data_IF_152706718621
#
_entry.id   IF_152706718621
#
_cell.length_a   1.000
_cell.length_b   1.000
_cell.length_c   1.000
_cell.angle_alpha   90.00
_cell.angle_beta   90.00
_cell.angle_gamma   90.00
#
_symmetry.space_group_name_H-M   'P 1'
#
loop_
_entity.id
_entity.type
_entity.pdbx_description
1 polymer ?
#
# COMPACT_ATOMS: atom_id res chain seq x y z
N UNK A 1 -41.71 5.28 -60.33
CA UNK A 1 -41.46 3.96 -59.28
C UNK A 1 -39.93 4.03 -59.19
N UNK A 2 -38.91 4.32 -58.51
CA UNK A 2 -37.62 4.29 -57.87
C UNK A 2 -37.65 4.58 -56.91
N UNK A 3 -37.93 3.26 -55.80
CA UNK A 3 -37.64 3.75 -54.10
C UNK A 3 -36.11 3.80 -53.88
N UNK A 4 -35.66 5.23 -53.29
CA UNK A 4 -34.09 5.43 -52.86
C UNK A 4 -34.45 5.18 -50.95
N UNK A 5 -34.03 3.70 -51.11
CA UNK A 5 -33.41 3.33 -49.53
C UNK A 5 -32.29 3.68 -49.27
N UNK A 6 -32.25 4.58 -47.88
CA UNK A 6 -31.43 5.35 -47.09
C UNK A 6 -31.07 4.36 -46.06
N UNK A 7 -30.05 3.27 -46.46
CA UNK A 7 -29.69 2.61 -45.12
C UNK A 7 -28.64 3.39 -44.35
N UNK A 8 -29.23 3.96 -43.42
CA UNK A 8 -28.62 4.94 -41.87
C UNK A 8 -27.93 3.26 -41.37
N UNK A 9 -26.88 3.09 -42.04
CA UNK A 9 -25.81 1.91 -41.22
C UNK A 9 -25.54 3.12 -39.84
N UNK A 10 -26.29 2.45 -38.76
CA UNK A 10 -25.86 2.38 -37.50
C UNK A 10 -24.54 2.10 -37.16
N UNK A 11 -23.51 3.00 -37.26
CA UNK A 11 -22.02 2.43 -36.33
C UNK A 11 -22.49 2.51 -35.07
N UNK A 12 -22.73 1.42 -34.54
CA UNK A 12 -22.34 1.17 -33.03
C UNK A 12 -20.65 1.00 -32.48
N UNK A 13 -20.25 2.36 -32.22
CA UNK A 13 -19.01 2.91 -32.08
C UNK A 13 -19.17 1.93 -30.67
N UNK A 14 -18.37 0.89 -30.61
CA UNK A 14 -17.61 0.00 -29.19
C UNK A 14 -16.86 1.10 -28.59
N UNK A 15 -17.55 1.55 -27.63
CA UNK A 15 -16.66 2.32 -26.55
C UNK A 15 -15.59 1.58 -26.42
N UNK A 16 -14.35 2.34 -26.71
CA UNK A 16 -12.80 1.11 -26.23
C UNK A 16 -13.37 1.26 -24.93
N UNK A 17 -12.87 -0.27 -24.77
CA UNK A 17 -12.81 -0.45 -23.19
C UNK A 17 -11.43 -0.01 -23.23
N UNK A 18 -11.70 1.76 -22.00
CA UNK A 18 -10.16 2.16 -21.59
C UNK A 18 -9.77 1.42 -20.46
N UNK A 19 -9.03 0.37 -20.55
CA UNK A 19 -8.13 -0.31 -19.51
C UNK A 19 -7.56 0.55 -18.90
N UNK A 20 -8.11 1.93 -18.35
CA UNK A 20 -6.97 2.37 -17.31
C UNK A 20 -6.25 1.86 -16.33
N UNK A 21 -4.79 1.46 -17.34
CA UNK A 21 -3.88 0.49 -16.34
C UNK A 21 -3.51 1.66 -15.61
N UNK A 22 -4.12 1.90 -14.20
CA UNK A 22 -3.53 2.58 -13.18
C UNK A 22 -2.02 2.54 -13.47
N UNK A 23 -0.79 3.67 -14.22
CA UNK A 23 0.32 3.82 -13.88
C UNK A 23 1.04 3.66 -13.00
N UNK A 24 0.46 3.71 -11.81
CA UNK A 24 0.98 3.79 -9.97
C UNK A 24 1.09 1.55 -9.90
N UNK A 25 0.20 1.07 -10.57
CA UNK A 25 0.00 -0.09 -9.92
C UNK A 25 1.38 -1.26 -10.96
N UNK A 26 1.47 -0.50 -12.10
CA UNK A 26 2.87 -1.12 -12.75
C UNK A 26 3.69 -0.80 -12.60
N UNK A 27 3.74 0.09 -12.05
CA UNK A 27 5.28 0.94 -11.13
C UNK A 27 5.75 -0.08 -10.28
N UNK A 28 4.73 -0.18 -9.61
CA UNK A 28 4.93 -0.95 -7.73
C UNK A 28 5.40 -2.29 -8.47
N UNK A 29 4.88 -2.62 -9.58
CA UNK A 29 5.27 -4.33 -10.31
C UNK A 29 6.61 -4.16 -10.32
N UNK A 30 6.94 -2.90 -11.14
CA UNK A 30 8.20 -2.66 -11.42
C UNK A 30 9.42 -3.21 -10.64
N UNK A 31 8.82 -2.32 -9.77
CA UNK A 31 10.31 -1.78 -8.76
C UNK A 31 9.94 -3.45 -7.73
N UNK A 32 9.04 -4.03 -7.92
CA UNK A 32 8.97 -5.45 -7.05
C UNK A 32 9.73 -6.30 -7.91
N UNK A 33 9.69 -6.27 -8.75
CA UNK A 33 10.78 -7.34 -10.07
C UNK A 33 11.93 -6.95 -9.51
N UNK A 34 12.22 -5.62 -9.38
CA UNK A 34 14.00 -4.99 -9.45
C UNK A 34 14.44 -5.78 -7.95
N UNK A 35 13.65 -6.26 -6.83
CA UNK A 35 14.25 -6.58 -5.65
C UNK A 35 14.02 -8.30 -6.02
N UNK A 36 13.03 -8.82 -6.71
CA UNK A 36 13.27 -10.31 -7.46
C UNK A 36 14.33 -10.66 -7.80
N UNK A 37 14.88 -9.81 -9.26
CA UNK A 37 15.77 -10.07 -9.98
C UNK A 37 17.42 -9.61 -9.37
N UNK A 38 17.15 -8.75 -8.44
CA UNK A 38 18.83 -8.93 -7.37
C UNK A 38 18.90 -9.23 -6.76
N UNK A 39 17.84 -10.08 -5.79
CA UNK A 39 17.89 -11.68 -5.11
C UNK A 39 18.26 -13.16 -5.68
N UNK A 40 17.71 -12.93 -7.12
CA UNK A 40 17.82 -14.02 -8.06
C UNK A 40 19.31 -13.59 -8.50
N UNK A 41 19.62 -12.87 -8.70
CA UNK A 41 21.52 -12.63 -9.05
C UNK A 41 22.24 -13.36 -7.68
N UNK A 42 21.92 -12.86 -6.58
CA UNK A 42 22.29 -13.79 -5.27
C UNK A 42 22.02 -14.96 -5.14
N UNK A 43 21.86 -15.87 -6.18
CA UNK A 43 21.03 -17.19 -6.29
C UNK A 43 19.91 -17.69 -5.35
N UNK A 44 19.07 -16.88 -4.71
CA UNK A 44 17.70 -16.74 -4.60
C UNK A 44 16.81 -17.18 -5.12
N UNK A 45 15.42 -17.84 -4.77
CA UNK A 45 14.62 -18.59 -5.67
C UNK A 45 13.05 -18.03 -5.41
N UNK A 46 12.65 -17.24 -5.95
CA UNK A 46 11.63 -16.34 -5.72
C UNK A 46 10.34 -17.10 -5.94
N UNK A 47 9.12 -17.40 -4.97
CA UNK A 47 8.11 -17.86 -5.34
C UNK A 47 6.80 -17.05 -4.24
N UNK A 48 5.75 -16.35 -5.21
CA UNK A 48 4.67 -15.70 -4.62
C UNK A 48 3.90 -16.64 -3.63
N UNK A 49 3.45 -16.25 -2.53
CA UNK A 49 2.32 -16.76 -1.82
C UNK A 49 1.49 -15.97 -1.34
N UNK A 50 0.21 -15.63 -1.82
CA UNK A 50 -0.72 -14.36 -1.39
C UNK A 50 -0.05 -13.22 -2.03
N UNK A 51 0.16 -12.10 -1.33
CA UNK A 51 0.53 -10.73 -1.15
C UNK A 51 2.27 -10.97 -0.73
N UNK A 52 2.79 -11.99 -0.42
CA UNK A 52 3.97 -12.33 -0.08
C UNK A 52 5.09 -12.99 -1.28
N UNK A 53 6.45 -12.18 -1.09
CA UNK A 53 7.65 -13.23 -1.92
C UNK A 53 7.84 -13.81 -1.16
N UNK A 54 8.42 -15.16 -0.87
CA UNK A 54 9.51 -15.98 -0.50
C UNK A 54 10.61 -16.51 -1.23
N UNK A 55 11.45 -16.21 -0.67
CA UNK A 55 12.63 -16.15 -1.50
C UNK A 55 13.84 -17.92 -0.70
N UNK A 56 13.64 -18.47 -1.42
CA UNK A 56 14.27 -19.46 -1.04
C UNK A 56 15.93 -19.46 -0.97
N UNK A 57 17.12 -19.41 -0.20
CA UNK A 57 18.59 -19.45 -0.62
C UNK A 57 18.96 -20.47 -1.31
N UNK A 58 19.89 -19.90 -1.82
CA UNK A 58 20.85 -21.40 -2.49
C UNK A 58 21.18 -22.20 -1.77
N UNK A 59 21.71 -21.99 -0.41
CA UNK A 59 21.97 -23.14 0.69
C UNK A 59 21.06 -23.27 1.63
N UNK A 60 21.00 -24.12 2.40
CA UNK A 60 19.48 -24.43 3.57
C UNK A 60 19.82 -23.57 4.43
N UNK A 61 21.43 -23.04 4.99
CA UNK A 61 21.80 -22.76 6.28
C UNK A 61 21.74 -21.65 6.16
N UNK A 62 21.50 -20.43 4.82
CA UNK A 62 21.12 -19.30 4.79
C UNK A 62 19.70 -18.75 5.74
N UNK A 63 18.96 -19.60 5.71
CA UNK A 63 17.85 -19.15 5.76
C UNK A 63 16.50 -18.49 4.40
N UNK A 64 15.42 -18.34 4.72
CA UNK A 64 14.67 -17.96 3.82
C UNK A 64 14.80 -16.34 3.76
N UNK A 65 14.25 -15.62 3.00
CA UNK A 65 14.06 -13.85 2.57
C UNK A 65 12.38 -14.19 2.50
N UNK A 66 11.96 -13.25 3.03
CA UNK A 66 10.60 -13.19 2.87
C UNK A 66 10.28 -11.55 2.70
N UNK A 67 9.79 -11.05 1.53
CA UNK A 67 9.11 -9.62 0.91
C UNK A 67 7.95 -9.62 1.33
N UNK A 68 7.15 -8.66 2.18
CA UNK A 68 6.14 -8.35 2.59
C UNK A 68 5.71 -6.92 2.96
N UNK A 69 5.13 -5.69 2.43
CA UNK A 69 4.49 -4.88 2.78
C UNK A 69 5.92 -3.71 2.55
N UNK A 70 6.63 -4.45 1.77
CA UNK A 70 7.99 -2.88 1.62
C UNK A 70 9.40 -3.59 2.10
N UNK A 71 8.86 -4.90 3.50
CA UNK A 71 9.73 -5.09 3.91
C UNK A 71 10.46 -6.75 3.69
N UNK A 72 11.90 -6.44 4.01
CA UNK A 72 12.67 -7.86 4.05
C UNK A 72 13.02 -8.34 4.99
N UNK A 73 12.20 -9.24 5.38
CA UNK A 73 12.56 -10.23 6.57
C UNK A 73 13.01 -11.70 6.65
N UNK A 74 14.11 -12.47 7.51
CA UNK A 74 14.37 -13.60 7.05
C UNK A 74 14.16 -14.79 8.05
N UNK A 75 13.42 -15.56 7.97
CA UNK A 75 13.42 -17.00 8.80
C UNK A 75 14.26 -17.57 8.62
N UNK A 76 14.74 -18.02 9.69
CA UNK A 76 15.89 -18.97 10.34
C UNK A 76 15.71 -20.60 9.39
N UNK A 77 17.43 -21.25 8.90
CA UNK A 77 16.71 -22.44 8.63
C UNK A 77 16.63 -22.99 9.81
N UNK A 78 15.77 -23.90 9.71
CA UNK A 78 15.30 -25.11 10.48
C UNK A 78 15.83 -26.36 9.89
N UNK A 79 17.12 -26.63 9.86
CA UNK A 79 17.81 -27.87 9.52
C UNK A 79 17.82 -29.17 10.90
N UNK A 80 16.78 -30.39 10.30
CA UNK A 80 16.62 -31.49 11.27
C UNK A 80 16.59 -32.63 10.02
N UNK A 81 16.88 -33.99 10.85
CA UNK A 81 17.20 -35.04 10.21
C UNK A 81 15.67 -35.59 9.91
N UNK A 82 14.66 -35.00 9.88
CA UNK A 82 13.51 -35.25 9.85
C UNK A 82 12.69 -34.04 9.14
N UNK A 83 11.59 -34.36 7.78
CA UNK A 83 11.26 -33.22 7.11
C UNK A 83 10.02 -33.23 7.96
N UNK A 84 9.96 -31.70 8.82
CA UNK A 84 8.81 -31.60 9.22
C UNK A 84 7.79 -31.64 8.14
N UNK A 85 6.38 -31.86 8.49
CA UNK A 85 5.06 -32.03 7.75
C UNK A 85 4.76 -30.13 7.20
N UNK A 86 4.98 -29.75 6.32
CA UNK A 86 5.54 -28.64 5.85
C UNK A 86 3.96 -27.59 6.31
N UNK A 87 3.50 -27.82 7.15
CA UNK A 87 1.73 -27.26 7.55
C UNK A 87 1.87 -26.49 9.22
N UNK A 88 3.06 -27.10 9.70
CA UNK A 88 3.36 -26.19 11.12
C UNK A 88 4.10 -25.53 11.50
N UNK A 89 3.92 -23.64 11.03
CA UNK A 89 4.71 -22.74 11.14
C UNK A 89 3.61 -21.75 10.91
N UNK A 90 2.17 -21.57 11.47
CA UNK A 90 1.96 -20.84 12.08
C UNK A 90 2.02 -19.99 13.67
N UNK A 91 2.73 -19.07 13.36
CA UNK A 91 2.94 -18.96 15.05
C UNK A 91 2.34 -17.92 15.65
N UNK A 92 0.87 -18.41 15.23
CA UNK A 92 -0.06 -17.41 15.88
C UNK A 92 -0.47 -18.25 17.65
N UNK A 93 0.27 -17.23 18.49
CA UNK A 93 0.11 -17.80 20.13
C UNK A 93 -1.46 -17.85 20.60
N UNK A 94 -2.19 -17.39 19.63
CA UNK A 94 -3.78 -17.44 19.89
C UNK A 94 -4.47 -18.99 19.53
N UNK A 95 -3.84 -19.53 18.71
CA UNK A 95 -4.73 -21.10 18.05
C UNK A 95 -3.82 -22.20 18.81
N UNK A 96 -4.52 -22.68 19.62
CA UNK A 96 -4.27 -24.07 19.83
C UNK A 96 -4.52 -24.78 18.86
N UNK A 97 -3.92 -25.35 17.84
CA UNK A 97 -4.25 -26.27 17.01
C UNK A 97 -4.41 -27.82 17.52
N UNK A 98 -5.67 -28.12 18.34
CA UNK A 98 -5.90 -29.21 18.48
C UNK A 98 -6.14 -30.27 17.37
N UNK A 99 -4.84 -31.31 16.90
CA UNK A 99 -5.28 -32.25 16.34
C UNK A 99 -6.24 -33.09 16.72
N UNK A 100 -7.09 -33.04 16.43
CA UNK A 100 -8.41 -34.12 16.19
C UNK A 100 -8.60 -35.16 15.52
N UNK A 101 -8.39 -36.55 15.86
CA UNK A 101 -8.28 -37.64 14.82
C UNK A 101 -9.51 -37.85 14.71
N UNK A 102 -9.68 -38.50 12.93
CA UNK A 102 -11.03 -38.40 12.63
C UNK A 102 -12.09 -38.82 13.39
N UNK A 103 -11.88 -39.79 14.92
CA UNK A 103 -12.57 -40.80 14.95
C UNK A 103 -12.68 -39.50 16.95
N UNK A 104 -12.60 -38.36 16.77
CA UNK A 104 -13.13 -37.27 17.82
C UNK A 104 -12.07 -37.58 19.05
N UNK A 105 -10.74 -38.31 18.69
CA UNK A 105 -10.27 -38.24 20.14
C UNK A 105 -8.72 -37.48 20.01
N UNK A 106 -9.05 -36.94 21.22
CA UNK A 106 -7.45 -36.45 20.93
C UNK A 106 -6.14 -36.60 20.92
N UNK A 107 -5.51 -36.57 19.78
CA UNK A 107 -4.58 -36.71 19.64
C UNK A 107 -3.40 -36.69 20.58
N UNK A 108 -3.02 -37.01 21.38
CA UNK A 108 -1.31 -37.04 22.51
C UNK A 108 -0.78 -37.53 21.06
N UNK A 109 0.03 -35.73 21.08
CA UNK A 109 1.29 -36.21 20.47
C UNK A 109 1.96 -37.11 20.32
N UNK A 110 2.07 -37.99 19.91
CA UNK A 110 3.56 -39.03 19.89
C UNK A 110 4.29 -38.56 19.88
N UNK A 111 5.25 -37.83 20.73
CA UNK A 111 6.37 -37.39 21.11
C UNK A 111 7.14 -38.24 21.04
N UNK A 112 7.94 -38.76 19.54
CA UNK A 112 8.73 -39.94 19.10
C UNK A 112 10.29 -39.54 20.02
N UNK A 113 10.31 -39.53 21.01
CA UNK A 113 11.62 -39.07 21.81
C UNK A 113 12.70 -39.47 20.80
N UNK A 114 12.96 -39.67 19.85
CA UNK A 114 14.49 -39.43 18.93
C UNK A 114 15.02 -38.34 19.77
N UNK A 115 16.22 -38.35 19.55
CA UNK A 115 16.72 -36.74 19.75
C UNK A 115 16.64 -36.03 18.50
N UNK A 116 15.98 -35.39 18.27
CA UNK A 116 15.65 -34.37 17.47
C UNK A 116 16.79 -33.19 17.76
N UNK A 117 18.14 -33.53 16.88
CA UNK A 117 19.39 -32.94 16.89
C UNK A 117 18.66 -31.80 15.99
N UNK A 118 18.65 -30.96 16.40
CA UNK A 118 18.05 -29.57 15.37
C UNK A 118 19.84 -28.75 15.41
N UNK A 119 20.28 -28.68 14.56
CA UNK A 119 21.39 -27.82 13.84
C UNK A 119 20.85 -26.42 13.26
N UNK A 120 20.86 -25.53 14.22
CA UNK A 120 20.70 -24.26 13.91
C UNK A 120 21.85 -23.70 13.49
N UNK A 121 22.02 -23.02 12.31
CA UNK A 121 23.52 -22.14 11.85
C UNK A 121 24.03 -21.16 13.42
N UNK A 122 24.90 -21.37 13.51
CA UNK A 122 25.27 -20.35 14.35
C UNK A 122 24.97 -18.79 13.58
N UNK A 123 24.49 -18.21 14.69
CA UNK A 123 24.32 -16.82 14.44
C UNK A 123 25.54 -15.77 13.56
N UNK A 124 26.67 -16.01 13.96
CA UNK A 124 27.91 -15.60 13.32
C UNK A 124 28.16 -16.02 12.22
N UNK A 125 27.80 -16.93 11.29
CA UNK A 125 27.77 -17.17 10.05
C UNK A 125 26.70 -16.60 9.37
N UNK A 126 25.15 -16.73 9.84
CA UNK A 126 23.74 -15.93 9.27
C UNK A 126 24.06 -14.65 9.16
N UNK A 127 24.85 -14.17 10.41
CA UNK A 127 24.68 -12.49 10.21
C UNK A 127 25.31 -11.65 9.34
N UNK A 128 26.33 -12.27 8.54
CA UNK A 128 27.12 -11.59 7.31
C UNK A 128 26.17 -11.53 5.91
N UNK A 129 25.99 -12.91 5.89
CA UNK A 129 24.98 -13.59 5.09
C UNK A 129 23.88 -12.42 4.79
N UNK A 130 22.97 -12.23 5.25
CA UNK A 130 21.55 -11.29 6.02
C UNK A 130 22.31 -9.97 5.75
N UNK A 131 23.16 -9.39 6.01
CA UNK A 131 23.90 -8.05 6.39
C UNK A 131 24.21 -7.66 4.53
N UNK A 132 24.68 -8.41 3.81
CA UNK A 132 24.87 -8.28 2.37
C UNK A 132 23.93 -8.63 1.60
N UNK A 133 22.55 -9.39 2.16
CA UNK A 133 21.71 -9.39 1.02
C UNK A 133 20.77 -8.17 1.19
N UNK A 134 20.64 -7.50 2.66
CA UNK A 134 20.00 -6.14 2.82
C UNK A 134 21.13 -5.27 2.21
N UNK A 135 21.73 -5.13 2.10
CA UNK A 135 23.13 -4.60 1.48
C UNK A 135 22.65 -4.47 -0.11
N UNK A 136 22.44 -5.58 -0.47
CA UNK A 136 22.31 -5.64 -2.23
C UNK A 136 20.89 -5.21 -2.71
N UNK A 137 20.23 -5.25 -1.53
CA UNK A 137 18.74 -4.76 -1.92
C UNK A 137 18.18 -3.59 -1.40
N UNK A 138 18.87 -2.94 -0.82
CA UNK A 138 18.71 -1.54 -0.17
C UNK A 138 18.15 -0.43 -0.98
N UNK A 139 18.84 -0.19 -2.22
CA UNK A 139 18.31 0.25 -3.13
C UNK A 139 17.28 0.11 -3.43
N UNK A 140 17.18 -0.96 -4.38
CA UNK A 140 15.61 -0.91 -4.94
C UNK A 140 14.72 -1.47 -3.75
N UNK A 141 14.83 -1.61 -2.30
CA UNK A 141 13.44 -1.62 -1.43
C UNK A 141 12.97 0.13 -1.19
N UNK A 142 14.16 1.04 -1.27
CA UNK A 142 13.90 2.37 -1.25
C UNK A 142 13.63 2.73 -2.52
N UNK A 143 14.03 2.35 -3.22
CA UNK A 143 12.87 2.78 -5.01
C UNK A 143 11.48 2.15 -4.71
N UNK A 144 11.74 0.77 -4.34
CA UNK A 144 9.94 0.31 -4.04
C UNK A 144 9.21 1.32 -3.42
N UNK A 145 9.28 1.21 -1.98
CA UNK A 145 8.86 2.04 -1.03
C UNK A 145 8.42 3.96 -1.37
N UNK A 146 9.83 4.48 -2.13
CA UNK A 146 9.01 5.91 -2.79
C UNK A 146 7.91 5.43 -3.68
N UNK A 147 8.18 4.50 -4.74
CA UNK A 147 6.85 4.43 -6.25
C UNK A 147 5.65 4.06 -4.94
N UNK A 148 5.82 2.80 -4.52
CA UNK A 148 4.46 2.76 -3.12
C UNK A 148 3.83 4.36 -2.99
N UNK A 149 4.43 5.35 -1.95
CA UNK A 149 4.06 6.21 -1.39
C UNK A 149 3.71 7.03 -2.57
N UNK A 150 4.60 7.62 -3.18
CA UNK A 150 4.12 8.24 -4.69
C UNK A 150 2.97 8.16 -5.15
N UNK A 151 2.66 6.47 -5.51
CA UNK A 151 0.94 6.11 -5.89
C UNK A 151 -0.09 6.17 -5.00
N UNK A 152 0.51 6.32 -3.98
CA UNK A 152 -0.72 5.98 -2.91
C UNK A 152 -1.81 7.55 -2.49
N UNK A 153 -0.23 8.75 -2.84
CA UNK A 153 -0.44 9.81 -2.74
C UNK A 153 -1.10 10.26 -3.95
N UNK A 154 -0.95 10.11 -5.14
CA UNK A 154 -1.45 10.13 -6.34
C UNK A 154 -2.90 9.63 -6.25
N UNK A 155 -3.29 8.47 -5.51
CA UNK A 155 -4.79 8.14 -5.09
C UNK A 155 -5.37 9.01 -4.13
N UNK A 156 -4.72 9.88 -3.45
CA UNK A 156 -5.23 10.40 -2.28
C UNK A 156 -5.39 12.18 -2.78
N UNK A 157 -4.76 12.34 -4.12
CA UNK A 157 -4.92 13.80 -4.30
C UNK A 157 -6.49 13.34 -5.48
N UNK A 158 -6.17 12.39 -6.32
CA UNK A 158 -7.25 11.89 -6.97
C UNK A 158 -8.77 11.82 -6.50
N UNK A 159 -8.84 11.25 -5.38
CA UNK A 159 -9.87 11.07 -4.81
C UNK A 159 -10.46 12.63 -3.40
N UNK A 160 -9.42 13.08 -3.32
CA UNK A 160 -9.75 14.66 -2.56
C UNK A 160 -10.87 15.18 -3.09
N UNK A 161 -11.12 15.49 -4.53
CA UNK A 161 -12.27 16.35 -4.84
C UNK A 161 -13.28 15.81 -4.31
N UNK A 162 -14.21 14.58 -4.67
CA UNK A 162 -15.01 13.73 -4.93
C UNK A 162 -15.27 14.02 -2.61
N UNK A 163 -14.14 13.90 -2.15
CA UNK A 163 -14.21 14.04 -0.69
C UNK A 163 -14.62 15.47 -0.51
N UNK A 164 -14.24 15.97 -1.13
CA UNK A 164 -14.26 17.61 -0.78
C UNK A 164 -15.76 18.09 -0.66
N UNK A 165 -16.12 17.84 -2.07
CA UNK A 165 -17.65 17.91 -2.63
C UNK A 165 -18.34 16.78 -1.67
N UNK A 166 -18.20 15.85 -1.14
CA UNK A 166 -19.28 15.15 -0.04
C UNK A 166 -19.02 16.29 1.06
N UNK A 167 -18.24 16.77 1.65
CA UNK A 167 -17.92 17.82 2.68
C UNK A 167 -18.64 19.05 2.40
N UNK A 168 -18.84 19.49 1.40
CA UNK A 168 -19.62 20.34 1.12
C UNK A 168 -20.51 20.45 1.11
N UNK A 169 -21.37 19.53 0.50
CA UNK A 169 -22.61 19.25 0.32
C UNK A 169 -23.38 18.06 0.96
N UNK A 170 -22.98 17.34 1.78
CA UNK A 170 -23.41 16.86 2.54
C UNK A 170 -22.75 16.61 4.21
N UNK A 171 -22.14 17.80 4.47
CA UNK A 171 -21.38 17.77 6.15
C UNK A 171 -20.51 16.99 5.95
N UNK A 172 -20.06 16.12 5.15
CA UNK A 172 -19.27 15.01 5.89
C UNK A 172 -17.54 15.00 5.89
N UNK A 173 -17.38 15.12 6.95
CA UNK A 173 -15.87 15.63 7.77
C UNK A 173 -14.61 15.20 6.83
N UNK A 174 -13.34 15.54 6.15
CA UNK A 174 -12.43 14.70 5.92
C UNK A 174 -11.38 13.77 6.99
N UNK A 175 -11.78 14.01 7.82
CA UNK A 175 -11.38 13.57 9.21
C UNK A 175 -12.25 13.60 10.56
N UNK A 176 -12.34 12.58 11.14
CA UNK A 176 -13.25 12.17 12.13
C UNK A 176 -14.94 11.53 12.04
N UNK A 177 -15.91 11.51 12.81
CA UNK A 177 -17.07 11.01 12.55
C UNK A 177 -18.30 12.31 12.66
N UNK A 178 -18.28 13.63 12.96
CA UNK A 178 -19.41 13.89 13.22
C UNK A 178 -19.24 15.05 11.91
N UNK A 179 -20.54 15.26 11.95
CA UNK A 179 -21.55 15.81 10.40
C UNK A 179 -20.85 17.53 11.12
N UNK A 180 -20.98 17.70 9.95
CA UNK A 180 -20.46 19.34 10.00
C UNK A 180 -21.75 19.95 9.34
N UNK A 181 -22.50 20.74 10.16
CA UNK A 181 -24.36 21.06 9.54
C UNK A 181 -23.85 22.81 8.76
N UNK A 182 -23.25 23.73 9.06
CA UNK A 182 -23.28 24.87 8.54
C UNK A 182 -21.97 25.18 7.68
N UNK A 183 -22.18 25.75 6.69
CA UNK A 183 -21.01 26.14 5.59
C UNK A 183 -19.82 26.52 6.10
N UNK A 184 -20.20 27.83 7.26
CA UNK A 184 -18.59 28.16 8.44
C UNK A 184 -17.69 26.37 8.73
N UNK A 185 -18.61 25.92 9.33
CA UNK A 185 -18.05 24.68 9.69
C UNK A 185 -17.50 23.84 8.85
N UNK A 186 -18.12 23.92 7.61
CA UNK A 186 -17.14 22.92 6.65
C UNK A 186 -16.22 24.01 6.28
N UNK A 187 -16.40 24.95 6.10
CA UNK A 187 -15.02 26.01 5.23
C UNK A 187 -13.72 26.12 6.36
N UNK A 188 -13.96 26.32 8.10
CA UNK A 188 -13.19 25.64 8.53
C UNK A 188 -12.31 24.42 8.77
N UNK A 189 -12.70 23.77 8.43
CA UNK A 189 -12.84 22.31 8.47
C UNK A 189 -11.62 21.84 7.35
N UNK A 190 -12.31 22.51 5.76
CA UNK A 190 -11.58 22.27 4.48
C UNK A 190 -9.81 23.17 4.59
N UNK A 191 -10.15 24.26 5.28
CA UNK A 191 -9.09 25.23 5.86
C UNK A 191 -7.86 24.71 7.17
N UNK A 192 -8.54 24.15 7.89
CA UNK A 192 -7.50 23.43 8.67
C UNK A 192 -6.85 21.95 8.03
N UNK A 193 -7.76 21.37 7.80
CA UNK A 193 -6.69 20.13 6.59
C UNK A 193 -5.43 20.67 5.25
N UNK A 194 -6.24 21.71 4.90
CA UNK A 194 -5.30 22.69 4.09
C UNK A 194 -3.54 22.94 5.16
N UNK A 195 -4.35 23.44 6.26
CA UNK A 195 -2.89 24.02 6.84
C UNK A 195 -2.58 23.23 7.86
N UNK A 196 -3.01 21.97 8.12
CA UNK A 196 -2.12 20.93 8.56
C UNK A 196 -1.26 19.86 8.30
N UNK A 197 -1.56 20.08 6.68
CA UNK A 197 -0.46 19.20 5.96
C UNK A 197 0.99 19.59 6.11
N UNK A 198 2.47 18.66 5.76
CA UNK A 198 3.05 18.98 6.10
C UNK A 198 4.32 20.35 5.01
N UNK A 199 5.02 20.91 5.77
CA UNK A 199 5.81 21.61 4.32
C UNK A 199 6.67 20.88 3.89
N UNK A 200 6.55 19.75 3.11
CA UNK A 200 7.15 18.99 1.86
C UNK A 200 6.84 19.19 1.03
N UNK A 201 6.93 18.91 -0.46
CA UNK A 201 6.39 18.63 -1.36
C UNK A 201 5.08 18.22 -2.08
N UNK A 202 4.84 16.44 -1.25
CA UNK A 202 4.31 16.14 -1.45
C UNK A 202 2.59 16.63 -0.14
N UNK A 203 3.30 17.27 0.84
CA UNK A 203 2.12 18.78 1.39
C UNK A 203 1.60 19.22 0.83
N UNK A 204 2.47 20.12 -0.10
CA UNK A 204 2.40 21.02 -1.23
C UNK A 204 1.70 20.62 -2.20
N UNK A 205 1.65 19.61 -2.88
CA UNK A 205 0.92 19.25 -3.96
C UNK A 205 -1.03 19.09 -3.51
N UNK A 206 -0.56 18.35 -2.35
CA UNK A 206 -2.26 18.22 -1.50
C UNK A 206 -2.57 19.43 -1.27
N UNK A 207 -1.87 20.40 -0.94
CA UNK A 207 -2.87 22.31 -0.58
C UNK A 207 -3.09 22.43 -2.43
N UNK A 208 -2.19 22.16 -2.83
CA UNK A 208 -2.72 23.01 -4.34
C UNK A 208 -4.24 22.14 -4.74
N UNK A 209 -4.28 20.70 -4.78
CA UNK A 209 -5.44 20.39 -4.97
C UNK A 209 -6.42 20.64 -4.14
N UNK A 210 -6.55 20.94 -2.82
CA UNK A 210 -7.84 22.11 -1.74
C UNK A 210 -7.39 23.43 -2.59
N UNK A 211 -6.73 24.14 -2.59
CA UNK A 211 -6.73 25.42 -3.29
C UNK A 211 -7.41 25.49 -5.11
N UNK A 212 -7.36 24.67 -5.37
CA UNK A 212 -7.61 24.64 -6.81
C UNK A 212 -9.62 24.45 -6.75
N UNK A 213 -9.60 23.65 -5.69
CA UNK A 213 -11.49 23.54 -5.35
C UNK A 213 -11.91 24.24 -4.81
N UNK A 214 -11.23 24.66 -3.74
CA UNK A 214 -11.47 26.47 -3.41
C UNK A 214 -11.67 26.98 -4.11
N UNK A 215 -11.03 27.43 -5.12
CA UNK A 215 -11.05 28.53 -6.24
C UNK A 215 -12.72 28.15 -6.73
N UNK A 216 -12.51 26.92 -7.35
CA UNK A 216 -13.65 26.57 -8.62
C UNK A 216 -15.06 26.04 -7.82
N UNK A 217 -15.10 25.85 -6.69
CA UNK A 217 -16.58 25.21 -5.78
C UNK A 217 -16.81 26.60 -4.79
N UNK A 218 -15.83 27.30 -4.08
CA UNK A 218 -15.87 27.46 -2.25
C UNK A 218 -16.58 29.13 -3.02
N UNK A 219 -15.58 29.56 -3.65
CA UNK A 219 -15.35 31.30 -4.33
C UNK A 219 -16.88 31.55 -4.96
N UNK A 220 -17.06 30.38 -5.61
CA UNK A 220 -18.57 30.55 -6.79
C UNK A 220 -19.59 30.60 -6.20
N UNK A 221 -19.58 29.86 -4.83
CA UNK A 221 -20.76 29.83 -3.94
C UNK A 221 -21.36 31.33 -3.15
N UNK A 222 -22.65 30.80 -2.80
CA UNK A 222 -23.53 31.52 -1.75
C UNK A 222 -23.00 32.00 -0.63
N UNK A 223 -21.76 31.22 0.22
CA UNK A 223 -20.75 31.10 1.15
C UNK A 223 -19.42 31.24 0.60
N UNK A 224 -18.51 32.43 0.68
CA UNK A 224 -17.53 32.60 -0.30
C UNK A 224 -16.64 32.49 1.25
N UNK A 225 -15.32 32.18 0.84
CA UNK A 225 -14.18 32.35 1.71
C UNK A 225 -13.89 34.09 1.96
N UNK A 226 -13.92 34.36 3.46
CA UNK A 226 -13.76 35.81 3.79
C UNK A 226 -12.21 36.38 4.24
N UNK A 227 -12.11 37.42 3.98
CA UNK A 227 -10.76 38.18 4.08
C UNK A 227 -9.98 37.66 5.67
N UNK A 228 -10.77 37.91 6.46
CA UNK A 228 -10.32 37.18 7.84
C UNK A 228 -9.96 35.96 8.21
N UNK A 229 -10.76 34.94 7.38
CA UNK A 229 -10.48 33.76 7.16
C UNK A 229 -9.17 33.23 6.50
N UNK A 230 -8.97 33.59 5.17
CA UNK A 230 -7.91 33.80 4.71
C UNK A 230 -6.51 34.48 4.86
N UNK A 231 -6.54 35.30 5.52
CA UNK A 231 -5.14 35.94 6.70
C UNK A 231 -5.21 35.12 7.64
N UNK A 232 -5.89 34.38 8.35
CA UNK A 232 -5.59 33.93 9.92
C UNK A 232 -4.94 32.69 9.37
N UNK A 233 -5.28 31.74 7.94
CA UNK A 233 -4.89 30.61 7.73
C UNK A 233 -3.60 30.46 7.10
N UNK A 234 -3.46 31.63 6.15
CA UNK A 234 -1.98 32.19 5.28
C UNK A 234 -0.89 32.17 6.60
N UNK A 235 -1.41 32.91 7.90
CA UNK A 235 -0.25 32.81 8.69
C UNK A 235 0.08 31.59 9.12
N UNK A 236 -0.72 30.82 9.25
CA UNK A 236 -0.09 29.12 9.51
C UNK A 236 1.03 29.05 8.25
N UNK A 237 0.95 29.05 7.14
CA UNK A 237 2.06 28.61 5.91
C UNK A 237 2.30 29.63 5.45
N UNK A 238 3.54 30.48 6.27
CA UNK A 238 4.19 31.19 4.78
C UNK A 238 4.42 30.96 3.62
N UNK A 239 4.16 32.11 3.04
CA UNK A 239 4.60 31.95 1.37
C UNK A 239 3.70 31.11 0.38
N UNK A 240 2.22 31.12 0.92
CA UNK A 240 1.07 30.32 0.00
C UNK A 240 0.29 31.76 0.01
N UNK A 241 -0.93 31.54 -0.62
CA UNK A 241 -1.83 32.77 -0.89
C UNK A 241 -3.06 31.63 -1.18
N UNK A 242 -4.34 31.82 -0.31
CA UNK A 242 -5.50 31.21 -0.45
C UNK A 242 -5.90 31.73 -1.48
N UNK A 243 -7.18 31.24 -2.70
CA UNK A 243 -7.90 32.03 -3.72
C UNK A 243 -9.14 32.88 -3.02
#
# INVERSE_FOLDING_TARGET
>A
MILLLAGALAWAQADPVLEITVWGRLAIDRAEDDIVNTLEEMGYSARRRGDDIVFRPPRGWMGAAIFSDGQLTFRRAVAGLQPLPTELYTTDPRRTTSLTSPNGQPMEPSVGAGPSLWFLPARRKLKPHQSAVLEAVHEPLVHYRAVVARTELEEQISALPDRLDALWSEGTPLSGSTILETYEERRAHVLDYWASRALTPQGDRVCRAVEAWLEAVVQHSDHPLTDAERSTYEARRPGRTLP
#
